data_IF_967702738843
#
_entry.id   IF_967702738843
#
_cell.length_a   1.000
_cell.length_b   1.000
_cell.length_c   1.000
_cell.angle_alpha   90.00
_cell.angle_beta   90.00
_cell.angle_gamma   90.00
#
_symmetry.space_group_name_H-M   'P 1'
#
loop_
_entity.id
_entity.type
_entity.pdbx_description
1 polymer ?
#
# COMPACT_ATOMS: atom_id res chain seq x y z
N UNK A 1 31.79 -35.15 -42.38
CA UNK A 1 32.49 -33.87 -41.31
C UNK A 1 30.81 -32.97 -41.36
N UNK A 2 29.46 -33.06 -40.88
CA UNK A 2 28.52 -32.35 -40.89
C UNK A 2 28.27 -31.45 -39.90
N UNK A 3 28.96 -30.60 -39.32
CA UNK A 3 28.50 -29.88 -38.25
C UNK A 3 28.41 -28.44 -38.24
N UNK A 4 28.65 -27.33 -39.20
CA UNK A 4 28.02 -26.05 -39.11
C UNK A 4 26.38 -25.85 -38.99
N UNK A 5 25.78 -26.48 -39.21
CA UNK A 5 24.24 -26.43 -39.43
C UNK A 5 23.81 -26.60 -38.23
N UNK A 6 24.27 -27.57 -37.73
CA UNK A 6 23.89 -27.73 -35.70
C UNK A 6 23.94 -26.83 -34.50
N UNK A 7 25.43 -26.05 -34.98
CA UNK A 7 26.17 -25.30 -34.20
C UNK A 7 25.38 -23.92 -33.98
N UNK A 8 24.60 -23.58 -35.37
CA UNK A 8 24.03 -22.02 -35.41
C UNK A 8 22.79 -22.39 -35.08
N UNK A 9 22.16 -23.85 -35.06
CA UNK A 9 20.69 -23.85 -34.39
C UNK A 9 20.74 -23.95 -33.20
N UNK A 10 22.07 -24.30 -32.67
CA UNK A 10 22.19 -24.54 -31.00
C UNK A 10 22.40 -23.03 -30.43
N UNK A 11 23.14 -22.32 -30.69
CA UNK A 11 23.56 -21.01 -30.79
C UNK A 11 22.45 -20.19 -30.74
N UNK A 12 20.95 -20.06 -31.61
CA UNK A 12 19.95 -19.39 -32.37
C UNK A 12 19.32 -19.92 -30.70
N UNK A 13 19.24 -20.91 -30.42
CA UNK A 13 18.36 -21.21 -29.44
C UNK A 13 18.75 -20.88 -28.16
N UNK A 14 19.75 -20.88 -27.81
CA UNK A 14 20.58 -20.03 -26.90
C UNK A 14 20.76 -18.82 -26.72
N UNK A 15 20.71 -17.85 -28.10
CA UNK A 15 20.34 -16.72 -27.55
C UNK A 15 18.91 -16.51 -27.54
N UNK A 16 18.01 -17.18 -28.26
CA UNK A 16 16.29 -16.87 -28.01
C UNK A 16 16.01 -16.94 -27.29
N UNK A 17 16.83 -18.30 -26.01
CA UNK A 17 16.44 -18.68 -24.73
C UNK A 17 16.76 -17.27 -23.71
N UNK A 18 18.05 -16.82 -23.95
CA UNK A 18 18.77 -15.82 -23.26
C UNK A 18 17.85 -14.38 -23.38
N UNK A 19 17.45 -14.30 -24.80
CA UNK A 19 16.72 -13.25 -24.64
C UNK A 19 14.58 -13.03 -24.19
N UNK A 20 14.65 -14.60 -24.19
CA UNK A 20 12.99 -14.96 -23.74
C UNK A 20 13.57 -14.72 -21.98
N UNK A 21 14.50 -14.96 -21.49
CA UNK A 21 14.50 -14.87 -20.25
C UNK A 21 14.79 -13.54 -19.73
N UNK A 22 15.54 -13.08 -20.74
CA UNK A 22 15.87 -11.12 -20.46
C UNK A 22 14.45 -10.42 -20.77
N UNK A 23 13.85 -11.10 -21.52
CA UNK A 23 12.37 -10.32 -21.34
C UNK A 23 11.50 -10.90 -20.59
N UNK A 24 11.63 -11.80 -19.77
CA UNK A 24 11.08 -12.16 -18.69
C UNK A 24 11.46 -11.25 -17.47
N UNK A 25 12.68 -11.33 -17.15
CA UNK A 25 12.97 -10.01 -16.05
C UNK A 25 13.16 -8.56 -16.16
N UNK A 26 12.96 -7.88 -18.18
CA UNK A 26 12.77 -6.53 -18.39
C UNK A 26 11.25 -6.52 -18.58
N UNK A 27 10.64 -7.65 -19.09
CA UNK A 27 9.04 -7.50 -18.64
C UNK A 27 8.44 -7.34 -17.68
N UNK A 28 9.14 -7.52 -16.41
CA UNK A 28 8.51 -7.76 -14.94
C UNK A 28 8.02 -8.76 -14.61
N UNK A 29 8.52 -9.35 -13.87
CA UNK A 29 8.12 -9.88 -12.54
C UNK A 29 8.11 -8.77 -11.82
N UNK A 30 7.19 -7.76 -12.29
CA UNK A 30 6.48 -6.41 -11.81
C UNK A 30 5.44 -6.61 -10.77
N UNK A 31 4.91 -8.10 -10.07
CA UNK A 31 3.42 -8.36 -10.38
C UNK A 31 3.03 -9.56 -9.41
N UNK A 32 4.25 -9.85 -8.57
CA UNK A 32 3.59 -11.07 -7.49
C UNK A 32 3.97 -10.52 -6.27
N UNK A 33 5.27 -10.15 -5.95
CA UNK A 33 6.19 -9.67 -4.85
C UNK A 33 5.65 -8.41 -4.57
N UNK A 34 4.84 -7.24 -5.54
CA UNK A 34 4.01 -5.76 -5.35
C UNK A 34 3.00 -6.62 -5.13
N UNK A 35 2.23 -7.19 -5.63
CA UNK A 35 0.64 -7.85 -5.18
C UNK A 35 0.30 -8.37 -4.14
N UNK A 36 1.50 -8.99 -3.72
CA UNK A 36 2.22 -9.57 -2.38
C UNK A 36 1.91 -8.53 -1.22
N UNK A 37 3.12 -7.89 -1.59
CA UNK A 37 2.93 -6.59 -0.35
C UNK A 37 1.38 -5.64 -0.23
N UNK A 38 1.02 -5.51 -1.73
CA UNK A 38 -0.25 -4.88 -1.40
C UNK A 38 -2.05 -5.24 -1.05
N UNK A 39 -1.52 -7.09 -0.94
CA UNK A 39 -2.55 -7.63 -0.56
C UNK A 39 -2.84 -8.03 1.26
N UNK A 40 -1.37 -7.90 1.58
CA UNK A 40 -1.64 -8.13 3.23
C UNK A 40 -2.19 -6.77 3.87
N UNK A 41 -1.84 -5.72 3.00
CA UNK A 41 -2.07 -4.31 3.49
C UNK A 41 -3.68 -3.80 3.84
N UNK A 42 -4.30 -3.33 5.04
CA UNK A 42 -5.26 -3.07 4.99
C UNK A 42 -5.87 -1.81 4.25
N UNK A 43 -4.45 -1.01 3.94
CA UNK A 43 -5.06 0.10 3.07
C UNK A 43 -3.32 0.40 1.79
N UNK A 44 -4.08 -0.68 0.87
CA UNK A 44 -2.90 -0.37 -0.17
C UNK A 44 -2.62 0.92 -0.79
N UNK A 45 -3.25 1.84 -1.24
CA UNK A 45 -3.50 3.62 -1.55
C UNK A 45 -2.27 4.04 -0.55
N UNK A 46 -2.41 4.06 0.27
CA UNK A 46 -1.38 4.42 1.54
C UNK A 46 -0.01 4.02 1.47
N UNK A 47 0.33 3.06 0.73
CA UNK A 47 1.52 2.28 0.76
C UNK A 47 2.68 3.06 0.00
N UNK A 48 2.30 3.55 -1.22
CA UNK A 48 2.92 4.56 -1.83
C UNK A 48 3.23 6.28 -1.57
N UNK A 49 1.87 6.94 -1.13
CA UNK A 49 2.11 8.05 -0.13
C UNK A 49 3.13 8.06 0.51
N UNK A 50 4.01 8.85 0.69
CA UNK A 50 5.38 9.69 1.24
C UNK A 50 4.48 10.71 2.74
N UNK A 51 4.96 10.15 4.02
CA UNK A 51 4.26 10.59 4.93
C UNK A 51 4.49 11.95 5.00
N UNK A 52 5.61 12.69 4.29
CA UNK A 52 5.24 14.40 4.14
C UNK A 52 4.23 14.72 3.00
N UNK A 53 3.83 13.93 2.61
CA UNK A 53 2.75 13.96 1.36
C UNK A 53 0.78 14.53 1.86
N UNK A 54 1.35 13.49 3.56
CA UNK A 54 -0.22 14.20 4.27
C UNK A 54 -0.35 15.17 5.05
N UNK A 55 -1.33 15.87 4.38
CA UNK A 55 -1.91 17.29 4.68
C UNK A 55 -3.07 17.34 5.79
N UNK A 56 -3.48 16.59 5.93
CA UNK A 56 -4.92 16.05 7.03
C UNK A 56 -5.09 14.94 6.93
N UNK A 57 -5.35 14.72 8.59
CA UNK A 57 -5.99 13.25 8.78
C UNK A 57 -6.93 13.55 9.86
N UNK A 58 -8.22 12.73 9.86
CA UNK A 58 -9.64 12.99 9.99
C UNK A 58 -9.71 11.54 10.35
N UNK A 59 -10.33 11.83 11.84
CA UNK A 59 -10.97 10.46 12.27
C UNK A 59 -12.01 10.85 12.94
N UNK A 60 -13.19 9.97 12.61
CA UNK A 60 -14.69 10.09 12.46
C UNK A 60 -14.72 8.96 14.03
N UNK A 61 -15.20 9.47 15.26
CA UNK A 61 -15.63 8.92 16.11
C UNK A 61 -16.99 9.17 16.22
N UNK A 62 -18.18 8.82 15.46
CA UNK A 62 -19.28 9.27 15.43
C UNK A 62 -19.72 10.53 15.89
N UNK A 63 -19.96 11.01 17.34
CA UNK A 63 -19.97 12.34 17.39
C UNK A 63 -19.18 13.48 17.04
N UNK A 64 -17.96 12.65 17.44
CA UNK A 64 -17.17 13.26 17.65
C UNK A 64 -15.51 13.56 16.58
N UNK A 65 -15.69 14.37 15.67
CA UNK A 65 -14.35 14.61 14.98
C UNK A 65 -13.05 15.34 15.07
N UNK A 66 -12.45 14.61 14.77
CA UNK A 66 -10.89 15.07 15.22
C UNK A 66 -10.34 15.15 13.62
N UNK A 67 -9.76 16.26 13.67
CA UNK A 67 -9.32 16.99 12.24
C UNK A 67 -8.01 17.31 12.87
N UNK A 68 -6.91 16.85 12.29
CA UNK A 68 -5.48 17.16 11.89
C UNK A 68 -4.93 18.40 10.98
N UNK A 69 -4.48 18.99 10.76
CA UNK A 69 -3.89 19.58 9.73
C UNK A 69 -2.35 19.90 10.20
N UNK A 70 -1.86 19.32 8.55
CA UNK A 70 -0.27 19.86 8.82
C UNK A 70 0.28 21.24 8.49
N UNK A 71 0.54 21.93 9.72
CA UNK A 71 1.18 23.87 9.64
C UNK A 71 2.79 23.81 9.81
N UNK A 72 3.45 23.54 8.61
CA UNK A 72 4.60 23.23 8.63
C UNK A 72 5.26 21.17 8.07
N UNK A 73 6.89 21.43 8.02
CA UNK A 73 7.11 20.36 7.96
C UNK A 73 7.09 19.61 9.30
N UNK A 74 7.09 20.04 10.27
CA UNK A 74 7.10 18.70 11.67
C UNK A 74 5.88 19.75 12.55
N UNK A 75 4.85 20.43 12.04
CA UNK A 75 4.31 21.43 12.77
C UNK A 75 2.83 20.25 12.51
N UNK A 76 2.17 20.19 13.07
CA UNK A 76 0.49 20.19 13.04
C UNK A 76 -0.20 20.55 14.54
N UNK A 77 -1.20 20.87 13.95
CA UNK A 77 -2.95 21.51 14.39
C UNK A 77 -3.38 20.68 14.63
N UNK A 78 -5.09 20.72 15.73
CA UNK A 78 -6.11 20.13 15.98
C UNK A 78 -7.09 21.07 15.69
N UNK A 79 -7.56 21.02 14.30
CA UNK A 79 -8.58 22.06 14.20
C UNK A 79 -9.93 21.88 14.40
N UNK A 80 -10.70 20.45 14.65
CA UNK A 80 -11.87 20.03 15.38
C UNK A 80 -11.15 19.26 16.67
N UNK A 81 -11.92 19.13 17.68
CA UNK A 81 -12.58 20.01 18.12
C UNK A 81 -12.44 21.62 18.31
N UNK A 82 -11.24 21.37 19.08
CA UNK A 82 -10.18 22.98 19.15
C UNK A 82 -9.06 22.81 17.92
N UNK A 83 -8.72 24.45 17.89
CA UNK A 83 -7.77 24.97 17.21
C UNK A 83 -6.77 25.07 18.47
N UNK A 84 -6.17 23.54 18.67
CA UNK A 84 -4.83 23.31 19.16
C UNK A 84 -3.66 23.39 18.77
N UNK A 85 -2.29 23.12 18.94
CA UNK A 85 -1.48 22.21 18.91
C UNK A 85 -1.34 20.94 18.96
N UNK A 86 -1.27 20.06 17.77
CA UNK A 86 -1.33 18.82 17.54
C UNK A 86 0.22 18.34 18.38
N UNK A 87 0.39 17.35 19.24
CA UNK A 87 1.84 16.38 19.03
C UNK A 87 2.36 15.79 18.02
N UNK A 88 3.04 16.73 17.17
CA UNK A 88 3.79 16.27 16.27
C UNK A 88 4.10 14.97 16.24
N UNK A 89 4.92 14.37 16.96
CA UNK A 89 5.27 12.81 17.28
C UNK A 89 4.39 11.64 16.75
N UNK A 90 2.82 12.23 18.14
CA UNK A 90 1.97 11.27 18.22
C UNK A 90 1.32 11.19 16.18
N UNK A 91 0.95 11.97 15.79
CA UNK A 91 0.78 12.24 14.31
C UNK A 91 1.03 11.89 13.25
N UNK A 92 2.70 11.44 13.47
CA UNK A 92 3.43 11.25 12.64
C UNK A 92 3.67 9.51 12.69
N UNK A 93 3.60 9.48 14.20
CA UNK A 93 3.27 7.50 14.75
C UNK A 93 2.11 6.73 14.27
N UNK A 94 0.78 7.99 14.43
CA UNK A 94 -0.27 7.56 13.78
C UNK A 94 -0.08 6.67 12.12
N UNK A 95 0.50 8.38 11.29
CA UNK A 95 0.58 8.15 10.02
C UNK A 95 1.38 6.57 9.67
N UNK A 96 2.48 6.65 10.24
CA UNK A 96 3.21 5.55 10.31
C UNK A 96 2.79 4.13 10.52
N UNK A 97 1.82 3.83 11.27
CA UNK A 97 1.15 2.83 12.22
C UNK A 97 -0.32 2.53 10.85
N UNK A 98 -0.51 3.64 10.51
CA UNK A 98 -1.49 3.24 9.48
C UNK A 98 -0.86 2.52 8.10
N UNK A 99 0.05 3.42 7.30
CA UNK A 99 0.73 2.75 6.52
C UNK A 99 1.48 1.35 6.76
N UNK A 100 1.41 0.93 7.88
CA UNK A 100 2.47 -0.22 8.46
C UNK A 100 1.34 -1.36 8.86
N UNK A 101 0.06 -1.15 8.54
CA UNK A 101 -1.20 -1.57 8.87
C UNK A 101 -1.52 -2.86 7.86
N UNK A 102 -1.52 -4.23 8.41
CA UNK A 102 -1.17 -5.54 7.77
C UNK A 102 -2.47 -6.23 8.16
N UNK A 103 -3.35 -6.87 7.80
CA UNK A 103 -3.87 -7.97 7.61
C UNK A 103 -3.28 -9.12 8.54
N UNK A 104 -4.00 -9.60 9.74
CA UNK A 104 -3.52 -10.64 10.27
C UNK A 104 -3.42 -11.79 9.60
N UNK A 105 -2.91 -12.58 9.30
CA UNK A 105 -2.92 -13.79 9.21
C UNK A 105 -4.10 -14.81 9.72
N UNK A 106 -4.32 -14.63 10.62
CA UNK A 106 -5.61 -15.08 11.28
C UNK A 106 -7.26 -14.46 11.34
N UNK A 107 -6.50 -13.41 10.93
CA UNK A 107 -8.30 -12.57 10.21
C UNK A 107 -8.96 -13.37 9.86
N UNK A 108 -9.97 -14.03 10.11
CA UNK A 108 -10.82 -14.95 8.64
C UNK A 108 -11.55 -13.66 7.73
N UNK A 109 -12.37 -13.88 6.74
CA UNK A 109 -13.24 -13.40 6.36
C UNK A 109 -14.12 -13.65 7.16
N UNK A 110 -15.37 -12.46 7.35
CA UNK A 110 -16.85 -12.46 7.97
C UNK A 110 -17.59 -12.72 6.66
N UNK A 111 -18.30 -13.66 6.26
CA UNK A 111 -19.48 -13.71 4.92
C UNK A 111 -20.11 -13.74 5.70
N UNK A 112 -20.79 -12.26 4.98
CA UNK A 112 -22.14 -12.03 5.69
C UNK A 112 -22.10 -10.89 5.27
N UNK A 113 -23.59 -10.12 5.68
CA UNK A 113 -23.83 -8.48 5.21
C UNK A 113 -23.23 -8.24 6.59
N UNK A 114 -22.64 -7.00 6.64
CA UNK A 114 -21.72 -6.09 7.39
C UNK A 114 -22.50 -5.59 8.43
N UNK A 115 -23.76 -5.44 8.11
CA UNK A 115 -24.54 -4.71 9.08
C UNK A 115 -24.94 -5.67 10.28
N UNK A 116 -25.04 -7.23 10.10
CA UNK A 116 -25.28 -8.19 10.83
C UNK A 116 -24.05 -7.91 12.01
N UNK A 117 -23.08 -7.51 11.88
CA UNK A 117 -22.14 -7.54 12.60
C UNK A 117 -21.38 -6.25 13.03
N UNK A 118 -22.64 -5.55 12.64
CA UNK A 118 -22.45 -4.44 13.69
C UNK A 118 -21.09 -3.46 12.87
N UNK A 119 -20.89 -4.05 11.96
CA UNK A 119 -20.02 -3.49 10.98
C UNK A 119 -20.49 -2.51 9.68
N UNK A 120 -21.61 -1.77 9.68
CA UNK A 120 -22.34 -0.83 8.63
C UNK A 120 -21.25 0.34 8.88
N UNK A 121 -21.45 0.58 7.85
CA UNK A 121 -20.69 1.76 7.19
C UNK A 121 -20.75 2.82 8.21
N UNK A 122 -20.49 4.02 8.16
CA UNK A 122 -20.80 5.21 8.74
C UNK A 122 -21.68 6.19 7.83
N UNK A 123 -22.34 6.62 8.25
CA UNK A 123 -22.97 7.54 7.22
C UNK A 123 -22.65 8.51 6.43
N UNK A 124 -22.76 8.31 5.25
CA UNK A 124 -22.33 9.59 4.14
C UNK A 124 -22.07 11.53 4.70
N UNK A 125 -21.37 11.66 4.95
CA UNK A 125 -20.82 13.02 5.38
C UNK A 125 -21.10 14.13 4.28
#
# INVERSE_FOLDING_TARGET
MKTPRSTYLLIGFFLGSLLLLWGMERAGVLTEAERARRRDRVLPDLVDLKESDVRRVEIDRGTDRLVFERHGPRAWLIREPYAVDAAAEDVESLITALKGLRRSPEAGAVEGPAASFGLAPPPPS
#
